data_IF_815096567615
#
_entry.id   IF_815096567615
#
_cell.length_a   1.000
_cell.length_b   1.000
_cell.length_c   1.000
_cell.angle_alpha   90.00
_cell.angle_beta   90.00
_cell.angle_gamma   90.00
#
_symmetry.space_group_name_H-M   'P 1'
#
loop_
_entity.id
_entity.type
_entity.pdbx_description
1 polymer ?
#
# COMPACT_ATOMS: atom_id res chain seq x y z
N UNK A 1 11.21 8.85 -29.72
CA UNK A 1 11.20 10.19 -30.02
C UNK A 1 12.61 10.83 -29.40
N UNK A 2 13.63 10.95 -30.35
CA UNK A 2 14.60 12.02 -29.87
C UNK A 2 14.45 13.51 -29.41
N UNK A 3 14.57 13.66 -27.82
CA UNK A 3 15.21 15.17 -27.42
C UNK A 3 16.35 15.69 -28.39
N UNK A 4 15.31 16.51 -28.84
CA UNK A 4 15.93 18.18 -29.12
C UNK A 4 15.09 19.08 -29.09
N UNK A 5 15.09 19.52 -27.66
CA UNK A 5 14.57 21.04 -27.85
C UNK A 5 14.96 21.88 -26.83
N UNK A 6 15.81 22.83 -27.28
CA UNK A 6 16.54 23.83 -25.80
C UNK A 6 16.00 24.24 -25.42
N UNK A 7 14.33 24.23 -25.11
CA UNK A 7 13.36 24.66 -23.92
C UNK A 7 13.74 24.13 -22.71
N UNK A 8 14.13 22.42 -22.87
CA UNK A 8 13.73 21.56 -21.46
C UNK A 8 15.09 21.86 -20.85
N UNK A 9 16.43 22.31 -21.20
CA UNK A 9 17.71 22.51 -20.42
C UNK A 9 17.58 23.85 -20.36
N UNK A 10 16.85 24.73 -20.59
CA UNK A 10 17.06 26.20 -19.97
C UNK A 10 15.77 26.21 -18.57
N UNK A 11 14.85 25.88 -18.62
CA UNK A 11 13.74 25.49 -17.53
C UNK A 11 13.84 24.86 -16.82
N UNK A 12 15.33 24.12 -16.60
CA UNK A 12 15.26 23.29 -15.58
C UNK A 12 16.97 23.97 -13.90
N UNK A 13 17.49 24.84 -14.95
CA UNK A 13 18.23 25.63 -14.27
C UNK A 13 17.98 27.01 -13.70
N UNK A 14 16.51 27.07 -13.55
CA UNK A 14 15.56 28.38 -13.31
C UNK A 14 15.24 27.52 -11.74
N UNK A 15 15.06 25.84 -11.23
CA UNK A 15 14.34 25.55 -10.05
C UNK A 15 14.99 25.18 -9.27
N UNK A 16 16.33 24.80 -9.55
CA UNK A 16 17.35 24.39 -8.68
C UNK A 16 17.88 25.40 -7.40
N UNK A 17 17.76 26.43 -7.32
CA UNK A 17 17.84 27.52 -6.13
C UNK A 17 16.54 27.69 -5.91
N UNK A 18 15.38 27.33 -5.77
CA UNK A 18 14.09 27.75 -5.31
C UNK A 18 13.65 26.55 -4.57
N UNK A 19 14.10 25.05 -4.71
CA UNK A 19 13.19 24.13 -4.18
C UNK A 19 13.45 23.98 -2.48
N UNK A 20 13.16 23.88 -1.18
CA UNK A 20 13.63 23.51 0.10
C UNK A 20 14.37 22.08 0.20
N UNK A 21 15.93 22.10 0.65
CA UNK A 21 16.26 21.08 0.63
C UNK A 21 15.16 19.47 1.46
N UNK A 22 15.51 18.44 0.59
CA UNK A 22 14.90 16.94 0.56
C UNK A 22 15.67 16.79 2.36
N UNK A 23 14.64 15.97 2.94
CA UNK A 23 14.48 15.77 4.24
C UNK A 23 15.28 14.30 4.18
N UNK A 24 16.66 14.33 3.75
CA UNK A 24 17.49 12.72 3.82
C UNK A 24 17.45 12.04 5.30
N UNK A 25 16.85 12.90 6.89
CA UNK A 25 16.76 12.25 7.55
C UNK A 25 15.39 11.93 8.48
N UNK A 26 14.37 11.50 7.29
CA UNK A 26 13.31 11.45 7.78
C UNK A 26 13.28 10.14 8.09
N UNK A 27 13.05 10.19 9.39
CA UNK A 27 12.47 8.18 10.82
C UNK A 27 11.29 8.16 10.75
N UNK A 28 10.07 9.23 10.35
CA UNK A 28 8.68 9.27 10.54
C UNK A 28 7.77 7.79 9.92
N UNK A 29 6.76 7.79 10.02
CA UNK A 29 6.34 6.97 9.87
C UNK A 29 5.31 7.55 8.19
N UNK A 30 4.85 6.64 7.12
CA UNK A 30 4.17 7.42 5.97
C UNK A 30 2.54 6.36 6.29
N UNK A 31 2.09 7.46 6.20
CA UNK A 31 0.79 6.65 5.89
C UNK A 31 0.38 6.49 4.34
N UNK A 32 0.15 5.28 3.57
CA UNK A 32 -0.01 5.44 1.94
C UNK A 32 -1.82 5.94 1.76
N UNK A 33 -2.06 6.77 0.97
CA UNK A 33 -3.00 7.33 0.79
C UNK A 33 -3.40 6.88 -0.71
N UNK A 34 -4.19 5.66 -0.74
CA UNK A 34 -4.65 5.54 -1.70
C UNK A 34 -5.93 6.18 -2.91
N UNK A 35 -6.00 6.31 -3.99
CA UNK A 35 -7.24 7.32 -4.55
C UNK A 35 -8.20 6.44 -5.15
N UNK A 36 -7.97 4.81 -5.39
CA UNK A 36 -8.69 4.13 -5.19
C UNK A 36 -8.82 3.27 -4.27
N UNK A 37 -9.86 2.27 -4.08
CA UNK A 37 -10.37 1.44 -3.00
C UNK A 37 -9.58 -0.10 -3.26
N UNK A 38 -8.99 -0.24 -4.35
CA UNK A 38 -8.63 -1.25 -4.57
C UNK A 38 -7.10 -1.39 -5.26
N UNK A 39 -6.71 0.29 -4.63
CA UNK A 39 -4.83 0.27 -5.16
C UNK A 39 -4.47 0.18 -3.75
N UNK A 40 -3.40 -1.23 -3.87
CA UNK A 40 -2.76 -1.88 -3.05
C UNK A 40 -1.21 -1.73 -3.17
N UNK A 41 -0.95 -1.05 -4.50
CA UNK A 41 0.47 -1.20 -4.75
C UNK A 41 1.35 0.27 -5.23
N UNK A 42 2.60 0.02 -4.15
CA UNK A 42 3.27 1.53 -5.16
C UNK A 42 3.59 1.27 -6.63
N UNK A 43 2.91 0.24 -7.11
CA UNK A 43 3.00 -0.69 -8.56
C UNK A 43 3.36 0.45 -9.71
N UNK A 44 2.75 2.20 -9.52
CA UNK A 44 3.25 2.87 -10.40
C UNK A 44 2.32 2.94 -12.09
N UNK A 45 1.97 1.39 -12.31
CA UNK A 45 1.24 1.12 -13.61
C UNK A 45 0.08 1.55 -13.30
N UNK A 46 0.21 2.27 -12.60
CA UNK A 46 -1.81 3.11 -12.77
C UNK A 46 -1.92 4.03 -13.49
N UNK A 47 -1.33 4.37 -14.71
CA UNK A 47 -1.02 4.67 -15.62
C UNK A 47 -0.92 4.21 -17.42
N UNK A 48 -1.08 2.60 -16.81
CA UNK A 48 -0.64 1.58 -18.02
C UNK A 48 -1.83 0.75 -18.10
N UNK A 49 -2.29 0.18 -16.75
CA UNK A 49 -3.95 -0.21 -16.76
C UNK A 49 -5.03 0.09 -16.84
N UNK A 50 -5.08 1.56 -17.06
CA UNK A 50 -6.40 2.14 -17.56
C UNK A 50 -7.86 1.78 -16.68
N UNK A 51 -7.91 1.42 -15.68
CA UNK A 51 -8.61 1.07 -14.81
C UNK A 51 -8.80 1.17 -13.43
N UNK A 52 -8.95 1.86 -12.34
CA UNK A 52 -9.70 1.89 -11.08
C UNK A 52 -11.18 1.62 -11.23
N UNK A 53 -11.92 1.04 -10.96
CA UNK A 53 -13.40 1.01 -11.17
C UNK A 53 -14.29 2.53 -9.76
N UNK A 54 -13.39 2.70 -9.53
CA UNK A 54 -13.94 3.30 -7.90
C UNK A 54 -13.01 4.09 -7.60
N UNK A 55 -12.88 5.60 -7.78
CA UNK A 55 -12.09 6.77 -6.95
C UNK A 55 -12.58 7.45 -5.93
N UNK A 56 -11.69 7.34 -4.64
CA UNK A 56 -12.14 8.39 -3.62
C UNK A 56 -12.65 9.50 -3.79
N UNK A 57 -13.94 9.99 -3.29
CA UNK A 57 -14.16 11.34 -3.03
C UNK A 57 -13.23 11.79 -2.47
N UNK A 58 -13.60 13.50 -2.47
CA UNK A 58 -12.38 14.48 -1.76
C UNK A 58 -12.90 14.31 -0.38
N UNK A 59 -13.75 13.92 0.37
CA UNK A 59 -14.66 13.67 1.78
C UNK A 59 -13.84 12.19 2.08
N UNK A 60 -13.79 11.57 1.23
CA UNK A 60 -13.02 10.41 1.85
C UNK A 60 -11.46 10.17 1.67
N UNK A 61 -10.64 10.64 0.84
CA UNK A 61 -9.00 11.53 1.14
C UNK A 61 -8.92 12.21 2.61
N UNK A 62 -10.00 13.47 2.87
CA UNK A 62 -9.95 14.21 3.68
C UNK A 62 -9.84 13.66 5.40
N UNK A 63 -11.18 12.11 5.29
CA UNK A 63 -10.91 11.65 6.07
C UNK A 63 -9.86 10.44 6.30
N UNK A 64 -9.05 10.27 5.38
CA UNK A 64 -8.10 9.13 5.79
C UNK A 64 -6.95 10.03 5.95
N UNK A 65 -6.30 11.54 5.44
CA UNK A 65 -5.46 12.62 5.99
C UNK A 65 -5.52 12.87 7.99
N UNK A 66 -7.26 12.68 8.37
CA UNK A 66 -7.18 12.60 9.28
C UNK A 66 -6.82 11.34 10.36
N UNK A 67 -7.19 10.43 9.75
CA UNK A 67 -6.88 9.11 10.07
C UNK A 67 -5.43 8.79 10.55
N UNK A 68 -4.83 9.45 9.10
CA UNK A 68 -3.19 9.42 9.28
C UNK A 68 -2.74 10.03 10.43
N UNK A 69 -3.02 11.20 10.64
CA UNK A 69 -2.94 12.03 12.08
C UNK A 69 -3.21 11.54 13.69
N UNK A 70 -4.77 11.21 13.43
CA UNK A 70 -5.03 10.63 14.59
C UNK A 70 -4.09 9.39 14.83
N UNK A 71 -3.57 8.53 13.90
CA UNK A 71 -2.42 7.47 13.71
C UNK A 71 -1.35 7.19 14.10
N UNK A 72 -0.77 8.69 14.58
CA UNK A 72 0.73 9.13 15.13
C UNK A 72 1.19 8.58 13.61
N UNK A 73 1.13 8.93 12.45
CA UNK A 73 1.97 8.89 11.11
C UNK A 73 2.54 10.55 10.99
N UNK A 74 3.89 10.93 10.96
CA UNK A 74 4.29 12.09 10.54
C UNK A 74 4.49 12.54 9.23
N UNK A 75 4.00 11.69 8.20
CA UNK A 75 3.35 12.14 6.96
C UNK A 75 2.65 10.88 6.13
N UNK A 76 2.27 11.60 4.47
CA UNK A 76 1.56 10.63 3.80
C UNK A 76 2.19 10.92 2.23
N UNK A 77 2.28 9.11 2.09
CA UNK A 77 2.30 9.11 1.02
C UNK A 77 1.04 8.57 -0.19
N UNK A 78 1.63 9.62 -1.40
CA UNK A 78 0.53 9.40 -2.57
C UNK A 78 0.84 9.33 -3.66
N UNK A 79 -0.07 8.22 -4.63
CA UNK A 79 0.38 7.83 -5.45
C UNK A 79 0.96 8.38 -7.08
N UNK A 80 1.23 8.29 -7.92
CA UNK A 80 1.66 8.93 -9.12
C UNK A 80 -0.15 9.87 -9.45
N UNK A 81 -1.18 9.64 -9.17
CA UNK A 81 -2.32 9.66 -9.94
C UNK A 81 -3.03 11.27 -8.96
N UNK A 82 -2.11 11.48 -8.05
CA UNK A 82 -2.29 12.66 -7.24
C UNK A 82 -2.16 14.52 -8.06
N UNK A 83 -1.30 14.25 -8.99
CA UNK A 83 -0.69 15.16 -9.60
C UNK A 83 -1.46 15.85 -10.53
N UNK A 84 -2.80 14.49 -11.26
CA UNK A 84 -3.87 14.36 -12.26
C UNK A 84 -5.12 15.36 -11.73
N UNK A 85 -4.73 15.35 -10.21
CA UNK A 85 -6.48 16.05 -9.90
C UNK A 85 -6.08 17.12 -9.66
N UNK A 86 -7.78 17.61 -10.03
CA UNK A 86 -7.68 18.98 -10.19
C UNK A 86 -7.91 19.75 -9.20
N UNK A 87 -7.92 19.15 -7.87
CA UNK A 87 -7.63 19.79 -6.41
C UNK A 87 -6.46 19.93 -5.35
N UNK A 88 -5.51 19.19 -6.22
CA UNK A 88 -4.44 18.61 -5.47
C UNK A 88 -3.62 19.70 -4.74
N UNK A 89 -3.54 21.10 -5.06
CA UNK A 89 -2.81 21.60 -3.66
C UNK A 89 -4.18 21.85 -2.68
N UNK A 90 -5.31 21.59 -2.80
CA UNK A 90 -6.09 22.18 -1.50
C UNK A 90 -6.19 20.77 -1.26
N UNK A 91 -5.67 19.45 -1.54
CA UNK A 91 -5.62 18.32 -0.53
C UNK A 91 -4.19 18.17 -0.01
N UNK A 92 -3.11 19.19 -0.58
CA UNK A 92 -1.64 19.10 -0.10
C UNK A 92 -1.54 20.07 1.28
N UNK A 93 -2.70 21.14 1.16
CA UNK A 93 -2.54 22.55 2.34
C UNK A 93 -3.65 21.68 3.00
N UNK A 94 -4.49 20.52 3.08
CA UNK A 94 -4.80 20.02 4.31
C UNK A 94 -3.50 19.29 4.83
N UNK A 95 -3.09 18.23 4.13
CA UNK A 95 -1.97 17.48 5.17
C UNK A 95 -1.41 18.50 5.69
N UNK A 96 -0.89 19.66 4.98
CA UNK A 96 0.07 20.44 5.47
C UNK A 96 -0.43 21.31 7.21
N UNK A 97 -1.48 21.46 6.95
CA UNK A 97 -2.39 21.49 7.78
C UNK A 97 -2.68 21.24 9.32
N UNK A 98 -2.62 19.59 8.90
CA UNK A 98 -2.46 18.83 9.85
C UNK A 98 -1.42 18.22 10.37
N UNK A 99 -0.23 18.80 9.77
CA UNK A 99 1.19 18.75 10.21
C UNK A 99 2.05 17.69 9.87
N UNK A 100 1.52 16.98 8.14
CA UNK A 100 1.53 15.98 8.02
C UNK A 100 2.87 16.21 6.75
N UNK A 101 3.41 15.43 6.71
CA UNK A 101 4.50 15.84 5.36
C UNK A 101 4.17 14.63 4.13
N UNK A 102 4.44 15.69 3.13
CA UNK A 102 3.63 14.69 2.40
C UNK A 102 4.81 14.40 1.05
N UNK A 103 4.52 12.93 0.98
CA UNK A 103 5.65 12.72 0.04
C UNK A 103 4.36 12.06 -1.75
N UNK A 104 5.56 12.46 -2.62
CA UNK A 104 4.10 11.98 -3.70
C UNK A 104 4.81 10.86 -4.81
N UNK A 105 4.89 9.91 -5.30
CA UNK A 105 5.42 8.63 -5.55
C UNK A 105 5.19 9.43 -7.67
N UNK A 106 6.17 8.81 -8.12
CA UNK A 106 6.20 9.75 -9.64
C UNK A 106 6.69 8.11 -10.36
N UNK A 107 5.98 7.67 -10.94
CA UNK A 107 7.03 7.09 -12.81
C UNK A 107 7.97 7.90 -13.14
N UNK A 108 8.49 7.14 -13.55
CA UNK A 108 9.36 7.77 -14.93
C UNK A 108 8.73 8.55 -15.97
N UNK A 109 8.10 7.70 -16.37
CA UNK A 109 6.82 8.77 -17.54
C UNK A 109 6.30 9.66 -16.94
N UNK A 110 5.77 10.27 -15.85
CA UNK A 110 4.88 10.67 -15.36
C UNK A 110 5.56 12.48 -15.82
N UNK A 111 6.60 12.21 -16.17
CA UNK A 111 7.23 13.47 -16.85
C UNK A 111 7.16 13.57 -18.10
N UNK A 112 6.85 12.95 -19.06
CA UNK A 112 6.80 13.05 -19.59
C UNK A 112 4.71 13.87 -20.17
N UNK A 113 3.97 13.47 -19.15
CA UNK A 113 2.78 13.65 -18.86
C UNK A 113 2.30 14.97 -19.13
N UNK A 114 1.25 15.93 -19.95
CA UNK A 114 0.48 16.84 -19.73
C UNK A 114 0.65 17.69 -18.35
N UNK A 115 0.73 17.33 -17.28
CA UNK A 115 0.71 17.69 -16.17
C UNK A 115 2.43 18.44 -15.79
N UNK A 116 3.29 18.27 -16.30
CA UNK A 116 4.04 19.15 -16.21
C UNK A 116 4.85 19.69 -15.27
N UNK A 117 3.63 20.91 -16.17
CA UNK A 117 3.48 22.40 -14.78
C UNK A 117 3.31 22.29 -13.47
N UNK A 118 1.92 21.19 -12.96
CA UNK A 118 1.64 21.12 -11.75
C UNK A 118 2.74 20.25 -10.92
N UNK A 119 3.61 19.23 -11.77
CA UNK A 119 4.66 19.08 -11.12
C UNK A 119 5.68 20.01 -10.84
N UNK A 120 6.08 20.96 -11.47
CA UNK A 120 6.91 22.25 -10.95
C UNK A 120 6.35 22.72 -10.02
N UNK A 121 4.87 23.43 -9.84
CA UNK A 121 4.28 24.07 -8.78
C UNK A 121 3.96 22.80 -7.51
N UNK A 122 4.29 21.48 -7.19
CA UNK A 122 4.63 20.61 -6.27
C UNK A 122 6.02 20.59 -6.02
N UNK A 123 6.96 20.98 -6.90
CA UNK A 123 8.30 21.15 -6.16
C UNK A 123 8.91 22.17 -5.96
N UNK A 124 8.33 23.27 -6.13
CA UNK A 124 8.18 24.71 -5.70
C UNK A 124 7.81 24.88 -4.37
N UNK A 125 6.30 23.88 -4.27
CA UNK A 125 5.96 23.78 -2.77
C UNK A 125 6.80 22.96 -1.35
N UNK A 126 7.83 22.48 -1.75
CA UNK A 126 8.63 21.20 -1.18
C UNK A 126 7.68 20.21 -0.95
N UNK A 127 7.42 19.49 -1.68
CA UNK A 127 6.42 18.11 -2.11
C UNK A 127 7.51 17.19 -2.19
N UNK A 128 7.83 16.61 -1.34
CA UNK A 128 8.93 15.29 -1.15
C UNK A 128 8.68 14.15 -2.34
N UNK A 129 9.41 13.83 -2.82
CA UNK A 129 9.12 12.92 -4.26
C UNK A 129 9.82 11.38 -3.93
N UNK A 130 8.89 10.38 -4.58
CA UNK A 130 9.28 9.35 -4.25
C UNK A 130 9.38 8.74 -6.17
N UNK A 131 10.63 8.51 -6.91
CA UNK A 131 10.53 7.74 -8.14
C UNK A 131 10.21 6.17 -8.40
N UNK A 132 9.31 5.80 -8.58
CA UNK A 132 9.09 4.25 -8.98
C UNK A 132 9.76 4.15 -10.46
N UNK A 133 10.93 3.03 -10.18
CA UNK A 133 11.42 2.32 -11.28
C UNK A 133 10.62 1.05 -11.68
N UNK A 134 10.05 0.99 -12.76
CA UNK A 134 9.58 -0.16 -12.74
C UNK A 134 10.01 -0.89 -13.98
N UNK A 135 11.23 -0.45 -14.82
CA UNK A 135 11.71 -1.88 -15.89
C UNK A 135 12.88 -0.87 -16.07
N UNK A 136 13.97 -1.82 -16.51
CA UNK A 136 15.21 -1.22 -17.02
C UNK A 136 15.73 -0.32 -17.78
N UNK A 137 15.04 0.16 -18.50
CA UNK A 137 14.93 1.61 -19.44
C UNK A 137 14.57 2.60 -18.61
N UNK A 138 14.59 2.93 -17.16
CA UNK A 138 13.98 3.72 -16.90
C UNK A 138 14.80 4.86 -15.76
N UNK A 139 16.30 3.72 -15.97
CA UNK A 139 17.21 4.33 -15.19
C UNK A 139 18.17 5.26 -16.15
N UNK A 140 18.02 5.21 -17.42
CA UNK A 140 18.72 5.38 -18.72
C UNK A 140 17.98 6.98 -19.05
N UNK A 141 16.82 7.14 -18.27
CA UNK A 141 15.50 8.44 -18.45
C UNK A 141 16.31 9.58 -18.35
N UNK A 142 16.70 10.93 -19.05
CA UNK A 142 16.85 11.91 -19.01
C UNK A 142 16.32 12.92 -17.72
N UNK A 143 15.50 12.07 -17.00
CA UNK A 143 14.90 12.77 -15.95
C UNK A 143 15.59 12.27 -14.81
N UNK A 144 16.24 11.01 -14.90
CA UNK A 144 16.63 9.98 -13.93
C UNK A 144 18.21 10.87 -13.56
N UNK A 145 18.56 11.42 -14.97
CA UNK A 145 20.45 11.59 -15.12
C UNK A 145 20.12 13.60 -14.55
N UNK A 146 19.37 14.10 -15.23
CA UNK A 146 18.98 15.60 -15.04
C UNK A 146 18.81 15.96 -13.15
N UNK A 147 18.12 14.91 -12.59
CA UNK A 147 17.98 15.21 -11.12
C UNK A 147 19.07 14.67 -10.24
N UNK A 148 20.07 14.31 -10.90
CA UNK A 148 21.05 13.80 -10.09
C UNK A 148 21.95 15.25 -9.80
N UNK A 149 21.97 15.91 -10.84
CA UNK A 149 22.48 17.45 -10.97
C UNK A 149 21.79 18.36 -10.55
N UNK A 150 20.48 17.90 -9.84
CA UNK A 150 19.38 19.31 -9.12
C UNK A 150 19.82 18.93 -7.49
N UNK A 151 19.58 19.98 -6.56
CA UNK A 151 19.65 20.36 -5.36
C UNK A 151 18.27 18.93 -4.61
N UNK A 152 17.44 18.52 -5.82
CA UNK A 152 16.04 17.57 -5.12
C UNK A 152 16.45 16.40 -4.75
N UNK A 153 17.57 15.79 -4.86
CA UNK A 153 17.88 14.35 -4.37
C UNK A 153 16.72 13.44 -3.69
N UNK A 154 15.84 12.95 -4.81
CA UNK A 154 14.70 12.32 -4.19
C UNK A 154 14.94 11.08 -4.29
N UNK A 155 14.01 10.16 -2.88
CA UNK A 155 14.07 8.80 -3.05
C UNK A 155 13.79 7.87 -4.39
N UNK A 156 14.00 6.36 -4.58
CA UNK A 156 13.74 5.90 -5.51
C UNK A 156 13.44 4.42 -4.91
N UNK A 157 12.16 3.88 -5.47
CA UNK A 157 11.63 2.63 -5.03
C UNK A 157 11.51 1.72 -6.20
N UNK A 158 12.15 0.41 -6.29
CA UNK A 158 12.09 -0.34 -7.51
C UNK A 158 10.76 -1.17 -7.22
N UNK A 159 10.28 -1.17 -8.49
CA UNK A 159 8.55 -2.01 -8.82
C UNK A 159 8.44 -2.84 -9.79
N UNK A 160 8.44 -4.42 -8.88
CA UNK A 160 7.71 -5.47 -10.89
C UNK A 160 8.13 -5.41 -11.48
N UNK A 161 9.64 -5.56 -11.60
CA UNK A 161 10.40 -6.11 -12.63
C UNK A 161 10.63 -7.86 -12.28
N UNK A 162 10.74 -9.10 -13.08
CA UNK A 162 10.96 -10.05 -12.97
C UNK A 162 12.30 -10.32 -12.13
N UNK A 163 12.24 -11.38 -11.14
CA UNK A 163 12.95 -11.81 -10.60
C UNK A 163 14.36 -11.75 -11.00
N UNK A 164 14.44 -12.26 -12.41
CA UNK A 164 15.67 -12.86 -12.96
C UNK A 164 15.90 -11.91 -13.93
N UNK A 165 15.89 -10.80 -13.91
CA UNK A 165 16.14 -9.41 -14.47
C UNK A 165 17.00 -8.49 -13.66
N UNK A 166 16.07 -8.10 -12.74
CA UNK A 166 16.17 -7.52 -11.65
C UNK A 166 17.82 -6.80 -11.45
N UNK A 167 18.80 -7.99 -11.24
CA UNK A 167 19.98 -7.97 -10.68
C UNK A 167 21.17 -7.57 -11.40
N UNK A 168 20.98 -7.80 -12.94
CA UNK A 168 21.72 -7.20 -13.52
C UNK A 168 21.61 -5.66 -14.35
N UNK A 169 20.17 -5.55 -13.70
CA UNK A 169 19.60 -3.71 -14.03
C UNK A 169 20.46 -2.96 -12.86
N UNK A 170 19.96 -3.48 -11.59
CA UNK A 170 20.17 -3.22 -10.54
C UNK A 170 21.58 -2.51 -10.87
N UNK A 171 22.44 -3.68 -11.18
CA UNK A 171 24.44 -3.04 -11.11
C UNK A 171 24.47 -1.70 -12.52
N UNK A 172 23.88 -2.00 -13.23
CA UNK A 172 23.83 -0.84 -13.94
C UNK A 172 23.85 0.60 -13.34
N UNK A 173 22.67 0.77 -12.45
CA UNK A 173 22.37 2.02 -12.03
C UNK A 173 23.37 2.41 -11.80
N UNK A 174 23.49 4.43 -11.58
CA UNK A 174 24.60 4.66 -10.83
C UNK A 174 24.58 4.56 -9.26
N UNK A 175 25.92 4.81 -9.20
CA UNK A 175 25.88 4.80 -7.84
C UNK A 175 24.57 5.99 -6.74
N UNK A 176 24.82 7.27 -7.39
CA UNK A 176 23.80 7.93 -6.27
C UNK A 176 22.65 7.52 -6.60
N UNK A 177 22.09 6.47 -7.45
CA UNK A 177 20.55 5.97 -7.29
C UNK A 177 20.54 4.50 -6.14
N UNK A 178 22.18 4.28 -6.61
CA UNK A 178 22.09 3.16 -5.35
C UNK A 178 21.58 3.30 -3.90
N UNK A 179 22.62 4.71 -3.35
CA UNK A 179 22.86 5.05 -1.96
C UNK A 179 21.11 5.44 -1.78
N UNK A 180 20.01 5.84 -2.24
CA UNK A 180 18.76 6.43 -2.29
C UNK A 180 17.59 5.33 -2.71
N UNK A 181 18.43 4.15 -2.87
CA UNK A 181 17.21 3.12 -3.38
C UNK A 181 16.80 2.38 -2.65
N UNK A 182 15.03 2.30 -2.66
CA UNK A 182 14.61 1.62 -1.59
C UNK A 182 14.10 0.28 -2.51
N UNK A 183 13.82 -0.56 -1.68
CA UNK A 183 13.28 -1.93 -2.19
C UNK A 183 11.51 -2.19 -1.81
N UNK A 184 10.72 -2.05 -3.03
CA UNK A 184 9.64 -2.55 -2.51
C UNK A 184 9.04 -4.03 -3.59
N UNK A 185 9.31 -4.69 -2.95
CA UNK A 185 8.74 -6.09 -3.48
C UNK A 185 7.09 -6.38 -3.30
N UNK A 186 6.21 -5.63 -3.72
CA UNK A 186 4.79 -6.33 -3.75
C UNK A 186 4.27 -7.48 -5.08
N UNK A 187 3.34 -8.19 -4.17
CA UNK A 187 2.65 -8.97 -5.55
C UNK A 187 3.17 -8.66 -7.01
N UNK A 188 3.19 -9.98 -7.74
CA UNK A 188 3.76 -10.25 -8.84
C UNK A 188 2.65 -9.47 -10.18
N UNK A 189 2.99 -8.33 -10.61
CA UNK A 189 1.95 -7.04 -10.86
C UNK A 189 1.77 -7.54 -11.96
N UNK A 190 1.60 -8.58 -12.63
CA UNK A 190 1.55 -8.91 -14.08
C UNK A 190 0.63 -9.61 -14.65
N UNK A 191 0.56 -10.91 -13.94
CA UNK A 191 -0.25 -12.28 -13.99
C UNK A 191 -0.91 -13.28 -13.15
N UNK A 192 -0.43 -13.18 -11.76
CA UNK A 192 -0.92 -13.92 -10.73
C UNK A 192 -1.76 -13.40 -9.29
N UNK A 193 -1.23 -12.11 -9.15
CA UNK A 193 -1.65 -11.85 -7.67
C UNK A 193 -0.64 -12.55 -6.46
N UNK A 194 0.02 -13.32 -7.39
CA UNK A 194 1.20 -13.67 -6.32
C UNK A 194 1.90 -13.20 -5.36
N UNK A 195 1.91 -13.68 -4.03
CA UNK A 195 2.92 -12.63 -2.80
C UNK A 195 4.05 -13.60 -3.08
N UNK A 196 5.10 -12.90 -3.11
CA UNK A 196 6.82 -13.71 -3.21
C UNK A 196 6.57 -13.85 -1.81
N UNK A 197 7.40 -15.07 -1.75
CA UNK A 197 7.65 -16.14 -0.65
C UNK A 197 8.73 -14.83 -0.26
N UNK A 198 9.27 -15.20 1.08
CA UNK A 198 10.40 -14.50 1.48
C UNK A 198 11.78 -15.27 1.07
N UNK A 199 11.67 -16.46 0.98
CA UNK A 199 12.85 -17.01 0.37
C UNK A 199 12.87 -16.84 -1.06
N UNK A 200 12.20 -15.84 -1.97
CA UNK A 200 12.37 -15.66 -3.11
C UNK A 200 12.34 -14.36 -2.98
N UNK A 201 12.00 -13.48 -2.13
CA UNK A 201 12.67 -11.96 -2.11
C UNK A 201 13.82 -11.85 -1.79
N UNK A 202 14.76 -12.96 -0.15
CA UNK A 202 15.73 -13.08 0.18
C UNK A 202 17.21 -13.73 -0.91
N UNK A 203 16.76 -14.39 -1.66
CA UNK A 203 17.47 -15.11 -2.50
C UNK A 203 17.37 -14.00 -4.07
N UNK A 204 16.71 -13.32 -4.12
CA UNK A 204 16.68 -12.28 -5.03
C UNK A 204 17.68 -11.50 -4.85
N UNK A 205 17.77 -10.79 -3.29
CA UNK A 205 18.08 -9.61 -2.98
C UNK A 205 19.66 -10.15 -2.55
N UNK A 206 19.88 -11.42 -2.40
CA UNK A 206 21.44 -12.08 -2.21
C UNK A 206 21.73 -11.74 -3.89
N UNK A 207 21.15 -11.96 -4.84
CA UNK A 207 21.43 -11.72 -6.23
C UNK A 207 22.13 -10.87 -6.82
N UNK A 208 21.22 -9.58 -6.20
CA UNK A 208 20.83 -7.90 -6.49
C UNK A 208 22.43 -7.47 -6.20
N UNK A 209 22.26 -7.93 -4.42
CA UNK A 209 23.89 -7.38 -3.77
C UNK A 209 25.14 -8.07 -4.59
N UNK A 210 25.19 -9.45 -4.65
CA UNK A 210 26.28 -9.71 -5.30
C UNK A 210 26.78 -8.86 -7.06
N UNK A 211 25.56 -8.84 -7.53
CA UNK A 211 26.12 -8.10 -8.71
C UNK A 211 26.55 -6.91 -8.70
N UNK A 212 26.00 -5.94 -8.15
CA UNK A 212 26.16 -4.94 -7.88
C UNK A 212 27.47 -4.80 -7.38
N UNK A 213 28.13 -5.86 -6.50
CA UNK A 213 28.99 -5.87 -5.77
C UNK A 213 30.46 -5.76 -7.08
N UNK A 214 30.08 -7.19 -7.44
CA UNK A 214 30.83 -7.52 -9.17
C UNK A 214 30.70 -6.39 -10.01
N UNK A 215 29.86 -5.31 -10.05
CA UNK A 215 30.11 -3.94 -10.95
C UNK A 215 30.59 -3.25 -10.39
N UNK A 216 31.34 -3.29 -8.65
CA UNK A 216 32.17 -2.46 -8.33
C UNK A 216 31.85 -1.18 -7.63
N UNK A 217 30.19 -1.22 -7.36
CA UNK A 217 29.43 -0.02 -6.88
C UNK A 217 28.71 -1.02 -5.23
N UNK A 218 28.56 -0.23 -4.21
CA UNK A 218 27.78 -0.30 -3.33
C UNK A 218 26.07 -0.29 -3.20
N UNK A 219 26.01 -1.24 -2.39
CA UNK A 219 24.27 -0.90 -2.31
C UNK A 219 23.86 -1.24 -0.87
N UNK A 220 23.05 -0.54 -0.36
CA UNK A 220 22.41 -1.25 1.01
C UNK A 220 21.14 -1.12 0.59
N UNK A 221 20.66 -2.80 0.95
CA UNK A 221 19.26 -2.85 1.29
C UNK A 221 17.90 -2.35 2.02
N UNK A 222 17.22 -1.72 1.88
CA UNK A 222 16.23 -0.65 2.55
C UNK A 222 15.05 -0.99 2.03
N UNK A 223 13.96 -1.03 3.36
CA UNK A 223 12.46 -0.80 2.35
C UNK A 223 12.34 0.56 2.45
N UNK A 224 11.19 1.06 1.51
CA UNK A 224 10.69 2.00 1.24
C UNK A 224 10.46 2.98 2.63
N UNK A 225 10.92 4.57 2.16
CA UNK A 225 10.76 5.67 3.70
C UNK A 225 9.37 5.25 3.88
N UNK A 226 8.99 5.22 5.11
CA UNK A 226 7.90 5.30 6.24
C UNK A 226 6.48 4.26 5.41
N UNK A 227 7.10 3.25 4.54
CA UNK A 227 6.40 1.99 4.22
C UNK A 227 6.20 1.06 5.30
N UNK A 228 5.40 0.93 6.33
CA UNK A 228 5.86 -0.42 7.32
C UNK A 228 6.24 -1.90 6.34
N UNK A 229 7.29 -1.76 6.56
CA UNK A 229 8.27 -2.97 5.84
C UNK A 229 9.30 -3.62 6.36
N UNK A 230 9.17 -4.69 7.46
CA UNK A 230 10.39 -5.62 7.67
C UNK A 230 10.93 -5.03 8.57
N UNK A 231 10.73 -5.88 9.72
CA UNK A 231 11.46 -5.60 11.26
C UNK A 231 12.33 -6.77 11.06
N UNK A 232 13.94 -6.54 11.19
CA UNK A 232 14.47 -8.04 11.09
C UNK A 232 14.65 -8.43 12.36
N UNK A 233 14.32 -8.07 13.44
CA UNK A 233 14.40 -8.66 14.95
C UNK A 233 12.89 -9.42 14.79
N UNK A 234 12.02 -9.34 14.06
CA UNK A 234 10.84 -10.25 14.14
C UNK A 234 11.23 -11.78 13.02
N UNK A 235 11.40 -12.72 13.77
CA UNK A 235 11.08 -14.45 13.12
C UNK A 235 10.85 -14.19 11.60
N UNK A 236 11.28 -14.63 10.29
CA UNK A 236 11.01 -14.44 9.29
C UNK A 236 9.21 -15.56 9.04
N UNK A 237 9.03 -16.23 10.35
CA UNK A 237 8.03 -17.26 9.89
C UNK A 237 6.81 -16.61 11.45
N UNK A 238 6.91 -15.09 11.31
CA UNK A 238 5.88 -14.53 12.40
C UNK A 238 5.63 -13.57 11.42
N UNK A 239 4.21 -13.88 11.41
CA UNK A 239 3.50 -12.41 10.59
C UNK A 239 3.14 -11.27 11.60
N UNK A 240 3.27 -9.92 11.05
CA UNK A 240 2.79 -9.06 11.49
C UNK A 240 1.29 -8.84 11.63
N UNK A 241 0.61 -7.81 12.64
CA UNK A 241 -0.61 -7.94 13.41
C UNK A 241 -1.19 -6.98 11.89
N UNK A 242 -1.78 -7.69 11.15
CA UNK A 242 -2.23 -6.87 10.00
C UNK A 242 -3.25 -5.44 10.21
N UNK A 243 -3.48 -4.88 9.55
CA UNK A 243 -4.69 -3.95 9.41
C UNK A 243 -5.21 -4.09 8.17
N UNK A 244 -6.46 -4.72 8.31
CA UNK A 244 -7.79 -5.99 7.44
C UNK A 244 -8.72 -4.96 7.23
N UNK A 245 -8.87 -4.08 6.04
CA UNK A 245 -10.22 -3.51 5.42
C UNK A 245 -11.09 -4.98 5.22
N UNK A 246 -12.33 -4.71 5.74
CA UNK A 246 -13.47 -6.26 5.43
C UNK A 246 -13.55 -6.28 3.56
N UNK A 247 -13.39 -7.84 3.03
CA UNK A 247 -13.41 -8.26 1.94
C UNK A 247 -14.78 -8.50 1.36
N UNK A 248 -15.71 -8.01 1.86
CA UNK A 248 -17.39 -7.65 1.56
C UNK A 248 -18.01 -7.78 3.19
N UNK A 249 -18.98 -6.99 3.17
CA UNK A 249 -19.69 -6.59 4.26
C UNK A 249 -21.08 -5.89 3.97
N UNK A 250 -22.03 -6.22 5.32
CA UNK A 250 -22.68 -5.71 5.39
C UNK A 250 -23.33 -5.00 6.50
N UNK A 251 -24.17 -4.04 5.95
CA UNK A 251 -25.18 -3.35 7.28
C UNK A 251 -27.17 -3.67 7.40
N UNK A 252 -27.41 -4.19 8.38
CA UNK A 252 -28.76 -4.07 8.72
C UNK A 252 -29.53 -2.56 8.33
N UNK A 253 -30.43 -2.56 7.39
CA UNK A 253 -31.23 -1.29 6.92
C UNK A 253 -32.22 -0.86 8.37
N UNK A 254 -32.40 -2.27 8.79
CA UNK A 254 -33.72 -2.04 10.15
C UNK A 254 -32.79 -0.73 10.81
N UNK A 255 -33.47 0.41 11.93
CA UNK A 255 -32.19 1.15 12.31
C UNK A 255 -32.46 0.85 13.60
N UNK A 256 -31.55 0.56 14.86
CA UNK A 256 -31.55 0.53 16.00
C UNK A 256 -32.98 1.13 16.86
N UNK A 257 -33.56 0.30 17.81
CA UNK A 257 -34.86 0.61 18.48
C UNK A 257 -34.06 2.05 19.31
N UNK A 258 -32.94 2.04 19.86
CA UNK A 258 -31.92 3.36 20.47
C UNK A 258 -30.86 3.81 19.40
N UNK A 259 -30.55 5.43 19.87
CA UNK A 259 -30.55 5.49 18.66
C UNK A 259 -28.42 5.08 18.35
N UNK A 260 -28.80 4.15 17.81
CA UNK A 260 -27.75 4.19 16.56
C UNK A 260 -26.20 2.61 16.72
N UNK A 261 -25.98 2.38 17.79
CA UNK A 261 -25.29 1.31 18.24
C UNK A 261 -25.84 -0.12 18.21
N UNK A 262 -24.65 -0.64 17.37
CA UNK A 262 -24.43 -1.84 17.95
C UNK A 262 -23.79 -2.42 19.26
N UNK A 263 -24.69 -3.22 19.90
CA UNK A 263 -24.17 -3.68 21.37
C UNK A 263 -23.24 -4.64 21.51
N UNK A 264 -23.24 -5.39 20.41
CA UNK A 264 -22.73 -6.41 20.60
C UNK A 264 -21.46 -7.06 19.39
N UNK A 265 -20.37 -6.72 19.07
CA UNK A 265 -18.92 -7.76 17.96
C UNK A 265 -19.15 -9.14 18.35
N UNK A 266 -19.54 -9.50 17.67
CA UNK A 266 -18.85 -11.39 17.60
C UNK A 266 -17.77 -11.79 17.00
N UNK A 267 -16.45 -11.64 16.80
CA UNK A 267 -15.65 -12.01 16.55
C UNK A 267 -15.07 -13.49 16.15
N UNK A 268 -15.17 -13.84 14.82
CA UNK A 268 -15.22 -15.48 14.87
C UNK A 268 -13.71 -15.85 13.64
N UNK A 269 -13.10 -16.25 14.69
CA UNK A 269 -11.83 -16.67 14.07
C UNK A 269 -11.81 -18.11 12.94
N UNK A 270 -11.59 -18.52 11.82
CA UNK A 270 -11.85 -19.33 10.89
C UNK A 270 -10.56 -19.90 10.37
N UNK A 271 -10.10 -20.99 10.32
CA UNK A 271 -9.35 -21.55 9.51
C UNK A 271 -9.44 -23.25 8.84
N UNK A 272 -9.42 -23.34 7.81
CA UNK A 272 -9.50 -24.51 6.78
C UNK A 272 -11.38 -25.34 8.05
N UNK A 273 -11.73 -24.47 8.11
CA UNK A 273 -13.90 -24.81 8.90
C UNK A 273 -14.57 -24.41 8.63
N UNK A 274 -14.56 -24.57 7.09
CA UNK A 274 -15.70 -24.42 6.11
C UNK A 274 -17.79 -24.65 6.48
N UNK A 275 -17.51 -25.89 6.78
CA UNK A 275 -18.96 -26.33 7.21
C UNK A 275 -19.24 -26.02 8.38
N UNK A 276 -18.15 -25.57 9.27
CA UNK A 276 -18.31 -25.23 10.83
C UNK A 276 -18.91 -23.91 10.84
N UNK A 277 -17.93 -23.23 10.22
CA UNK A 277 -18.05 -21.55 9.73
C UNK A 277 -19.00 -21.54 9.79
N UNK A 278 -19.76 -21.68 8.50
CA UNK A 278 -21.34 -21.56 8.07
C UNK A 278 -22.39 -22.35 9.11
N UNK A 279 -22.21 -23.10 10.15
CA UNK A 279 -22.97 -23.77 10.74
C UNK A 279 -22.62 -22.68 12.05
N UNK A 280 -21.88 -21.84 12.33
CA UNK A 280 -21.64 -21.22 13.34
C UNK A 280 -22.50 -19.56 13.00
N UNK A 281 -22.24 -19.35 11.29
CA UNK A 281 -22.26 -17.95 11.33
C UNK A 281 -24.38 -18.08 11.24
N UNK A 282 -25.17 -19.29 11.02
CA UNK A 282 -26.23 -20.07 10.65
C UNK A 282 -26.59 -19.77 11.94
N UNK A 283 -26.14 -20.37 13.20
CA UNK A 283 -26.55 -20.13 14.61
C UNK A 283 -26.57 -19.05 15.24
N UNK A 284 -25.56 -18.15 14.82
CA UNK A 284 -25.63 -16.46 15.13
C UNK A 284 -26.16 -15.70 14.61
N UNK A 285 -26.99 -16.02 13.63
CA UNK A 285 -28.02 -15.42 12.97
C UNK A 285 -29.67 -15.86 13.16
N UNK A 286 -29.37 -16.74 14.65
CA UNK A 286 -30.98 -17.00 15.09
C UNK A 286 -31.10 -16.59 16.57
N UNK A 287 -29.74 -15.81 17.08
CA UNK A 287 -29.88 -15.08 18.37
C UNK A 287 -31.02 -14.28 18.40
N UNK A 288 -31.44 -14.72 19.30
CA UNK A 288 -32.90 -13.56 19.95
C UNK A 288 -32.72 -12.22 20.06
N UNK A 289 -30.70 -11.79 20.14
CA UNK A 289 -31.12 -10.34 19.68
C UNK A 289 -31.47 -9.70 18.61
N UNK A 290 -32.03 -8.22 18.23
CA UNK A 290 -32.36 -7.94 16.95
C UNK A 290 -31.11 -8.13 16.33
N UNK A 291 -31.32 -8.25 14.97
CA UNK A 291 -30.45 -8.04 14.12
C UNK A 291 -29.45 -6.85 14.07
N UNK A 292 -29.91 -5.84 14.24
CA UNK A 292 -29.02 -4.52 13.72
C UNK A 292 -28.12 -4.04 15.21
N UNK A 293 -29.07 -5.01 16.31
CA UNK A 293 -28.36 -4.86 17.84
C UNK A 293 -26.69 -5.58 18.09
N UNK A 294 -26.28 -6.16 17.02
CA UNK A 294 -25.17 -7.35 16.82
C UNK A 294 -24.79 -7.05 15.73
N UNK A 295 -23.08 -7.27 15.68
CA UNK A 295 -22.58 -7.84 14.25
C UNK A 295 -22.07 -9.55 14.09
N UNK A 296 -21.51 -9.90 12.92
CA UNK A 296 -20.85 -10.76 13.30
C UNK A 296 -19.57 -10.54 12.21
N UNK A 297 -18.21 -10.59 12.93
CA UNK A 297 -17.32 -10.54 12.24
C UNK A 297 -16.50 -11.61 11.84
N UNK A 298 -16.10 -12.24 10.84
CA UNK A 298 -15.15 -13.24 10.88
C UNK A 298 -14.04 -13.13 9.90
N UNK A 299 -13.18 -13.50 10.79
CA UNK A 299 -11.59 -13.40 10.18
C UNK A 299 -11.17 -14.90 10.11
N UNK A 300 -11.08 -15.04 8.34
CA UNK A 300 -10.58 -15.81 7.42
C UNK A 300 -9.03 -16.14 7.81
N UNK A 301 -8.45 -16.88 8.56
CA UNK A 301 -7.10 -16.77 8.70
C UNK A 301 -6.02 -17.64 7.64
N UNK A 302 -6.20 -17.65 6.25
CA UNK A 302 -5.99 -17.87 5.28
C UNK A 302 -6.35 -19.49 4.77
N UNK A 303 -7.65 -19.59 4.64
CA UNK A 303 -7.88 -20.99 4.81
C UNK A 303 -7.75 -21.74 3.17
N UNK A 304 -7.88 -22.55 2.67
CA UNK A 304 -7.91 -23.23 1.67
C UNK A 304 -8.82 -24.22 1.12
N UNK A 305 -10.00 -24.34 2.03
CA UNK A 305 -10.60 -25.48 1.79
C UNK A 305 -12.15 -24.76 1.05
N UNK A 306 -12.44 -23.27 0.64
CA UNK A 306 -13.43 -22.83 -0.12
C UNK A 306 -14.10 -21.69 1.08
N UNK A 307 -13.60 -21.78 2.15
CA UNK A 307 -14.26 -20.97 2.99
C UNK A 307 -14.74 -20.06 2.73
N UNK A 308 -13.98 -19.11 2.43
CA UNK A 308 -14.51 -17.63 1.53
C UNK A 308 -15.40 -17.65 0.85
N UNK A 309 -15.45 -18.70 -0.45
CA UNK A 309 -16.50 -18.51 -1.34
C UNK A 309 -17.80 -19.03 -0.84
N UNK A 310 -17.97 -20.41 0.20
CA UNK A 310 -19.24 -20.69 0.77
C UNK A 310 -19.78 -19.86 1.91
N UNK A 311 -18.79 -19.08 2.29
CA UNK A 311 -19.20 -18.12 3.14
C UNK A 311 -20.00 -16.39 2.46
N UNK A 312 -19.14 -16.24 1.28
CA UNK A 312 -19.55 -15.13 0.51
C UNK A 312 -21.13 -15.39 -0.27
N UNK A 313 -21.09 -17.07 -0.78
CA UNK A 313 -22.25 -17.49 -1.39
C UNK A 313 -23.32 -17.84 -0.17
N UNK A 314 -23.40 -17.73 0.83
CA UNK A 314 -24.27 -18.09 1.88
C UNK A 314 -24.55 -16.24 2.89
N UNK A 315 -23.87 -15.72 2.62
CA UNK A 315 -24.17 -14.75 3.46
C UNK A 315 -24.53 -13.78 2.66
N UNK A 316 -24.39 -13.82 1.04
CA UNK A 316 -25.40 -12.98 0.15
C UNK A 316 -26.82 -12.88 0.42
N UNK A 317 -27.39 -13.41 0.69
CA UNK A 317 -28.83 -14.17 0.76
C UNK A 317 -29.39 -13.25 2.26
N UNK A 318 -28.75 -12.29 3.03
CA UNK A 318 -28.79 -11.68 3.90
C UNK A 318 -28.69 -10.64 3.79
N UNK A 319 -27.64 -9.89 2.74
CA UNK A 319 -27.29 -8.71 2.98
C UNK A 319 -28.58 -7.36 2.75
N UNK A 320 -28.21 -6.55 3.58
CA UNK A 320 -29.17 -5.55 4.14
C UNK A 320 -30.18 -5.64 5.31
N UNK A 321 -29.84 -7.28 5.43
CA UNK A 321 -31.03 -7.67 6.71
C UNK A 321 -30.57 -8.19 7.94
N UNK A 322 -28.57 -8.65 7.91
CA UNK A 322 -27.60 -8.41 8.98
C UNK A 322 -26.41 -7.77 8.67
N UNK A 323 -26.16 -7.32 10.25
CA UNK A 323 -24.62 -6.69 9.96
C UNK A 323 -23.54 -8.22 10.29
N UNK A 324 -22.76 -8.42 8.96
CA UNK A 324 -21.50 -8.79 8.75
C UNK A 324 -20.56 -8.23 8.04
N UNK A 325 -19.09 -8.28 8.81
CA UNK A 325 -17.96 -8.32 8.10
C UNK A 325 -16.79 -9.69 8.07
N UNK A 326 -16.35 -9.54 6.66
CA UNK A 326 -15.73 -10.76 6.56
C UNK A 326 -13.97 -10.26 5.93
N UNK A 327 -13.30 -11.07 7.14
CA UNK A 327 -11.74 -10.17 6.79
C UNK A 327 -11.35 -11.37 6.31
N UNK A 328 -10.36 -11.36 5.18
CA UNK A 328 -9.13 -12.16 4.85
C UNK A 328 -7.77 -11.80 5.18
N UNK A 329 -6.93 -13.34 5.98
CA UNK A 329 -5.91 -12.82 6.72
C UNK A 329 -4.81 -13.77 5.66
N UNK A 330 -4.18 -13.48 4.88
CA UNK A 330 -3.44 -14.56 4.22
C UNK A 330 -2.40 -15.37 5.19
N UNK A 331 -2.22 -16.25 4.62
CA UNK A 331 -0.77 -17.17 5.15
C UNK A 331 0.60 -16.61 3.80
N UNK A 332 1.16 -17.08 4.79
CA UNK A 332 2.91 -16.91 4.08
C UNK A 332 3.17 -18.00 4.00
N UNK A 333 2.99 -19.58 4.46
CA UNK A 333 2.78 -20.90 4.03
C UNK A 333 1.73 -21.58 4.60
N UNK A 334 1.45 -22.57 4.18
CA UNK A 334 0.42 -23.48 4.98
C UNK A 334 1.12 -23.89 6.33
N UNK A 335 -0.33 -23.62 7.02
CA UNK A 335 0.13 -24.14 8.65
C UNK A 335 0.29 -25.94 8.66
N UNK A 336 1.29 -25.94 9.46
CA UNK A 336 1.69 -27.00 9.97
C UNK A 336 1.07 -27.46 11.61
N UNK A 337 0.59 -29.08 11.55
CA UNK A 337 0.65 -29.17 12.87
C UNK A 337 1.77 -29.38 13.86
N UNK A 338 1.73 -28.55 14.75
CA UNK A 338 2.96 -28.32 15.69
C UNK A 338 3.56 -26.91 15.78
N UNK A 339 3.23 -26.04 14.46
CA UNK A 339 4.18 -25.45 14.52
C UNK A 339 3.73 -23.64 15.80
N UNK A 340 4.57 -23.26 15.26
CA UNK A 340 3.94 -21.73 16.48
C UNK A 340 3.39 -20.73 16.08
N UNK A 341 3.08 -21.16 14.72
CA UNK A 341 2.72 -19.91 14.19
C UNK A 341 0.66 -20.40 14.34
N UNK A 342 0.75 -20.06 15.61
CA UNK A 342 -0.89 -19.80 15.95
C UNK A 342 -1.58 -18.23 16.30
N UNK A 343 -1.73 -18.12 14.63
CA UNK A 343 -2.55 -16.97 14.68
C UNK A 343 -3.57 -16.40 15.44
N UNK A 344 -4.44 -17.30 16.12
CA UNK A 344 -6.17 -17.05 15.90
C UNK A 344 -5.80 -15.78 17.20
N UNK A 345 -4.75 -15.39 17.69
CA UNK A 345 -4.49 -14.17 18.86
C UNK A 345 -4.58 -12.85 17.78
N UNK A 346 -4.10 -13.28 16.41
CA UNK A 346 -3.56 -11.72 15.58
C UNK A 346 -5.04 -11.79 14.86
N UNK A 347 -5.74 -13.20 14.82
CA UNK A 347 -6.72 -13.14 14.15
C UNK A 347 -8.05 -12.37 14.52
N UNK A 348 -8.14 -12.75 15.67
CA UNK A 348 -9.21 -11.80 16.58
C UNK A 348 -8.86 -10.55 17.44
N UNK A 349 -7.71 -9.79 17.28
CA UNK A 349 -6.72 -8.70 17.39
C UNK A 349 -7.37 -7.60 16.05
N UNK A 350 -7.18 -8.23 15.09
CA UNK A 350 -7.85 -7.89 13.73
C UNK A 350 -9.24 -7.59 13.18
N UNK A 351 -9.85 -8.21 13.62
CA UNK A 351 -11.45 -8.87 14.06
C UNK A 351 -12.15 -7.55 14.85
N UNK A 352 -10.95 -7.44 16.11
CA UNK A 352 -11.24 -5.96 17.48
C UNK A 352 -11.23 -4.71 16.84
N UNK A 353 -9.91 -4.81 15.66
CA UNK A 353 -9.86 -3.43 14.80
C UNK A 353 -10.94 -2.73 14.49
N UNK A 354 -12.55 -4.13 13.89
CA UNK A 354 -13.02 -3.78 12.90
C UNK A 354 -14.41 -3.80 14.02
N UNK A 355 -14.68 -4.12 14.82
CA UNK A 355 -15.35 -4.39 15.39
C UNK A 355 -16.19 -2.89 16.06
N UNK A 356 -17.53 -2.69 16.24
CA UNK A 356 -18.48 -1.58 16.09
C UNK A 356 -19.21 -1.17 17.69
N UNK A 357 -19.17 -2.74 18.29
CA UNK A 357 -19.65 -2.65 19.32
C UNK A 357 -19.44 -2.24 20.33
N UNK A 358 -20.23 -1.99 21.58
CA UNK A 358 -20.13 -1.43 22.45
C UNK A 358 -19.07 -2.49 23.74
#
# INVERSE_FOLDING_TARGET
MSFESADSKHFLNDIAPLAPPFRDDFKGRLYFLPFAQDEICLCGKCFETGGFSEKKSREEIYLSLKKAKKSEYQGVLFPCYLISQHDVFDILRAAKELGLIVFVQLSVNAWLSPHRSRLMALIREGVEFNIILGQASDAENEFVGYIHHSTLHPHYTLVGVSIGSLAKYIAQLPQFVLDRLHFYFPLDPIETRRMFLTSEIYQSLQKISSQVRKAGKHLEIRGPKGVDIYEPYIPNDRDLEPDLDPLFSSMCEIPPVSAGEIEVSVIVPTFNCRDYILNVVRHLFKQDLPPQCYEIIVVDDGSTDDTQKALHDFLKAFEKERNFQYLFFSRLGPRKRGDSQFRAGIARNAGVKQAKGR
#
